data_IF_819999789237
#
_entry.id   IF_819999789237
#
_cell.length_a   1.000
_cell.length_b   1.000
_cell.length_c   1.000
_cell.angle_alpha   90.00
_cell.angle_beta   90.00
_cell.angle_gamma   90.00
#
_symmetry.space_group_name_H-M   'P 1'
#
loop_
_entity.id
_entity.type
_entity.pdbx_description
1 polymer ?
#
# COMPACT_ATOMS: atom_id res chain seq x y z
N UNK A 1 17.72 -36.77 -0.52
CA UNK A 1 16.68 -36.66 -1.41
C UNK A 1 15.90 -34.92 -0.55
N UNK A 2 15.95 -35.12 0.62
CA UNK A 2 14.72 -33.96 1.32
C UNK A 2 15.21 -32.69 0.78
N UNK A 3 16.89 -32.73 1.06
CA UNK A 3 18.16 -31.48 0.46
C UNK A 3 17.34 -30.79 -0.79
N UNK A 4 17.53 -31.17 -1.97
CA UNK A 4 17.19 -31.09 -3.03
C UNK A 4 15.89 -30.64 -3.34
N UNK A 5 14.84 -31.48 -2.35
CA UNK A 5 13.24 -30.93 -2.80
C UNK A 5 12.99 -29.55 -1.80
N UNK A 6 13.93 -28.90 -0.68
CA UNK A 6 13.95 -28.20 0.13
C UNK A 6 14.23 -27.00 -0.96
N UNK A 7 15.38 -27.07 -1.83
CA UNK A 7 16.02 -25.87 -2.32
C UNK A 7 15.35 -25.80 -3.39
N UNK A 8 14.57 -27.01 -4.17
CA UNK A 8 13.43 -26.80 -5.24
C UNK A 8 12.47 -26.21 -4.85
N UNK A 9 12.32 -26.23 -3.57
CA UNK A 9 10.65 -25.57 -3.06
C UNK A 9 11.18 -23.77 -3.11
N UNK A 10 12.25 -23.95 -2.03
CA UNK A 10 12.73 -22.34 -2.45
C UNK A 10 13.10 -21.61 -3.45
N UNK A 11 13.27 -21.94 -4.27
CA UNK A 11 13.68 -21.45 -5.89
C UNK A 11 12.47 -21.63 -6.95
N UNK A 12 11.58 -22.22 -6.48
CA UNK A 12 9.97 -21.83 -7.22
C UNK A 12 9.55 -21.03 -6.36
N UNK A 13 9.38 -20.27 -5.04
CA UNK A 13 8.81 -19.76 -4.52
C UNK A 13 8.61 -18.04 -5.49
N UNK A 14 7.87 -17.95 -6.41
CA UNK A 14 7.53 -16.99 -7.13
C UNK A 14 7.84 -15.50 -5.81
N UNK A 15 8.83 -14.65 -6.80
CA UNK A 15 8.58 -13.43 -5.98
C UNK A 15 7.20 -12.57 -6.18
N UNK A 16 7.04 -12.44 -4.44
CA UNK A 16 5.35 -11.97 -4.80
C UNK A 16 5.83 -10.60 -5.49
N UNK A 17 4.87 -10.67 -6.76
CA UNK A 17 4.62 -9.89 -8.06
C UNK A 17 4.31 -8.54 -7.54
N UNK A 18 4.91 -7.49 -7.34
CA UNK A 18 5.36 -6.19 -7.30
C UNK A 18 4.17 -5.95 -8.50
N UNK A 19 2.81 -6.07 -7.90
CA UNK A 19 1.36 -5.63 -8.85
C UNK A 19 1.59 -4.09 -9.41
N UNK A 20 2.13 -4.31 -10.43
CA UNK A 20 2.58 -2.61 -10.98
C UNK A 20 0.75 -2.28 -11.17
N UNK A 21 0.36 -1.72 -10.84
CA UNK A 21 -0.99 -1.01 -10.48
C UNK A 21 -0.25 0.72 -11.15
N UNK A 22 0.54 0.89 -11.98
CA UNK A 22 0.94 1.84 -12.67
C UNK A 22 0.10 1.38 -14.26
N UNK A 23 -0.84 0.96 -14.34
CA UNK A 23 -1.32 1.05 -15.98
C UNK A 23 -3.44 0.68 -15.51
N UNK A 24 -3.38 2.02 -15.04
CA UNK A 24 -4.55 2.51 -14.99
C UNK A 24 -4.95 4.22 -15.01
N UNK A 25 -3.77 5.15 -15.37
CA UNK A 25 -4.56 6.39 -15.28
C UNK A 25 -3.81 6.81 -16.96
N UNK A 26 -4.15 6.08 -17.50
CA UNK A 26 -4.03 6.78 -19.40
C UNK A 26 -5.52 7.38 -19.56
N UNK A 27 -5.99 8.01 -18.50
CA UNK A 27 -7.19 9.47 -18.92
C UNK A 27 -7.12 10.61 -17.55
N UNK A 28 -5.94 11.05 -18.31
CA UNK A 28 -5.50 12.69 -18.48
C UNK A 28 -6.95 13.25 -18.59
N UNK A 29 -8.12 13.75 -18.19
CA UNK A 29 -8.78 14.65 -18.55
C UNK A 29 -8.11 16.16 -19.22
N UNK A 30 -6.81 16.22 -19.83
CA UNK A 30 -7.36 18.12 -20.08
C UNK A 30 -8.56 18.67 -19.56
N UNK A 31 -8.00 19.60 -18.65
CA UNK A 31 -8.96 20.68 -18.45
C UNK A 31 -8.27 22.20 -18.22
N UNK A 32 -7.99 22.21 -19.56
CA UNK A 32 -7.75 23.78 -19.73
C UNK A 32 -8.52 24.93 -18.96
N UNK A 33 -7.96 25.50 -18.23
CA UNK A 33 -7.75 27.16 -18.04
C UNK A 33 -7.27 27.53 -17.16
N UNK A 34 -6.78 28.07 -17.45
CA UNK A 34 -5.69 29.37 -16.55
C UNK A 34 -6.28 29.82 -15.27
N UNK A 35 -5.26 30.17 -14.33
CA UNK A 35 -5.51 30.58 -13.23
C UNK A 35 -4.11 30.60 -11.88
N UNK A 36 -3.27 31.70 -12.83
CA UNK A 36 -2.26 31.50 -12.41
C UNK A 36 -1.81 32.18 -10.48
N UNK A 37 -2.87 32.22 -9.56
CA UNK A 37 -2.83 32.68 -8.06
C UNK A 37 -2.89 31.47 -7.35
N UNK A 38 -3.36 30.12 -7.67
CA UNK A 38 -3.59 28.75 -6.66
C UNK A 38 -2.19 27.90 -6.87
N UNK A 39 -0.76 27.88 -5.87
CA UNK A 39 -0.24 26.85 -6.00
C UNK A 39 -1.13 25.94 -5.43
N UNK A 40 -1.43 24.98 -6.26
CA UNK A 40 -2.09 23.98 -6.13
C UNK A 40 -0.90 22.48 -5.73
N UNK A 41 -1.21 22.36 -4.25
CA UNK A 41 -0.23 21.13 -3.89
C UNK A 41 -1.15 20.39 -4.03
N UNK A 42 -1.12 19.95 -5.41
CA UNK A 42 -1.52 18.42 -6.29
C UNK A 42 -0.20 17.47 -5.64
N UNK A 43 -0.37 16.66 -4.46
CA UNK A 43 0.21 16.13 -3.83
C UNK A 43 -0.73 15.14 -2.48
N UNK A 44 -1.59 14.36 -3.11
CA UNK A 44 -2.09 13.54 -2.09
C UNK A 44 -2.01 12.42 -2.54
N UNK A 45 -1.64 11.69 -1.29
CA UNK A 45 -0.98 10.25 -0.92
C UNK A 45 -2.47 9.49 -0.44
N UNK A 46 -3.60 8.90 -1.33
CA UNK A 46 -4.49 8.16 -1.07
C UNK A 46 -4.58 7.24 -0.49
N UNK A 47 -4.28 6.30 0.86
CA UNK A 47 -3.83 5.04 0.66
C UNK A 47 -5.09 4.23 0.80
N UNK A 48 -5.55 3.32 0.26
CA UNK A 48 -6.58 2.54 0.04
C UNK A 48 -6.16 0.93 0.36
N UNK A 49 -6.58 0.76 1.38
CA UNK A 49 -6.11 -0.64 1.84
C UNK A 49 -7.49 -1.29 2.33
N UNK A 50 -7.50 -2.33 1.26
CA UNK A 50 -8.57 -3.64 1.57
C UNK A 50 -8.65 -4.21 2.69
N UNK A 51 -7.43 -5.49 2.70
CA UNK A 51 -7.16 -6.24 3.81
C UNK A 51 -5.81 -6.73 3.60
N UNK A 52 -5.52 -6.66 4.72
CA UNK A 52 -3.99 -7.41 4.93
C UNK A 52 -3.95 -8.53 6.20
N UNK A 53 -2.64 -9.26 6.12
CA UNK A 53 -2.73 -10.64 6.95
C UNK A 53 -1.10 -11.22 7.29
N UNK A 54 -0.79 -11.16 7.90
CA UNK A 54 0.29 -12.03 8.32
C UNK A 54 0.75 -13.35 8.13
N UNK A 55 -0.26 -14.08 8.23
CA UNK A 55 -0.38 -15.52 7.83
C UNK A 55 -1.12 -15.91 6.90
N UNK A 56 -0.86 -16.83 5.71
CA UNK A 56 -1.71 -16.99 4.32
C UNK A 56 -3.42 -17.84 4.89
N UNK A 57 -2.74 -18.29 6.21
CA UNK A 57 -4.24 -18.62 6.77
C UNK A 57 -5.10 -17.86 7.89
N UNK A 58 -4.11 -16.99 8.10
CA UNK A 58 -4.55 -15.95 9.65
C UNK A 58 -5.85 -15.03 9.38
N UNK A 59 -6.17 -14.27 10.31
CA UNK A 59 -6.96 -13.42 10.65
C UNK A 59 -6.95 -12.10 10.34
N UNK A 60 -7.59 -11.53 9.15
CA UNK A 60 -6.56 -10.41 8.71
C UNK A 60 -6.40 -9.58 9.93
N UNK A 61 -4.76 -8.82 9.86
CA UNK A 61 -4.69 -7.74 10.96
C UNK A 61 -5.25 -6.49 10.28
N UNK A 62 -5.38 -6.31 9.66
CA UNK A 62 -5.84 -4.49 8.75
C UNK A 62 -7.34 -4.88 7.64
N UNK A 63 -7.81 -4.10 8.05
CA UNK A 63 -9.15 -4.16 7.04
C UNK A 63 -10.11 -3.02 6.80
N UNK A 64 -9.95 -2.83 5.79
CA UNK A 64 -10.78 -1.70 4.69
C UNK A 64 -10.79 -0.31 5.84
N UNK A 65 -9.15 -0.12 5.21
CA UNK A 65 -8.46 1.47 5.95
C UNK A 65 -8.03 2.18 4.39
N UNK A 66 -8.50 3.54 4.61
CA UNK A 66 -8.91 4.54 3.91
C UNK A 66 -8.32 5.66 4.63
N UNK A 67 -7.46 6.42 4.03
CA UNK A 67 -6.58 7.43 4.47
C UNK A 67 -5.93 7.96 3.50
N UNK A 68 -6.33 9.78 3.85
CA UNK A 68 -5.86 10.59 3.16
C UNK A 68 -4.08 11.31 3.44
N UNK A 69 -3.30 11.50 2.96
CA UNK A 69 -1.90 11.76 3.94
C UNK A 69 -1.27 12.82 2.64
N UNK A 70 -1.06 14.93 3.07
CA UNK A 70 -0.46 15.47 2.07
C UNK A 70 0.62 16.19 2.76
N UNK A 71 1.59 16.11 1.67
CA UNK A 71 2.84 16.74 1.98
C UNK A 71 3.05 17.51 3.21
N UNK A 72 3.60 17.93 4.20
CA UNK A 72 3.80 18.51 5.11
C UNK A 72 2.63 17.79 6.14
N UNK A 73 1.52 16.92 6.16
CA UNK A 73 0.80 16.15 7.04
C UNK A 73 1.94 15.27 8.24
N UNK A 74 1.74 15.42 9.35
CA UNK A 74 2.15 15.05 10.49
C UNK A 74 0.75 14.13 10.79
N UNK A 75 0.98 13.16 10.48
CA UNK A 75 -0.14 11.62 11.15
C UNK A 75 -0.27 10.31 12.08
N UNK A 76 -0.53 10.62 12.96
CA UNK A 76 -0.54 10.07 14.11
C UNK A 76 -1.47 8.48 13.96
N UNK A 77 -0.77 7.72 13.79
CA UNK A 77 -1.40 6.32 14.09
C UNK A 77 -2.21 5.79 15.92
N UNK A 78 -3.01 5.85 16.11
CA UNK A 78 -2.86 5.20 18.16
C UNK A 78 -3.93 3.94 18.05
N UNK A 79 -3.81 3.34 18.62
CA UNK A 79 -5.05 2.21 19.09
C UNK A 79 -3.82 1.20 20.28
N UNK A 80 -4.86 0.09 20.58
CA UNK A 80 -4.35 -0.33 21.56
C UNK A 80 -3.00 -1.37 21.04
N UNK A 81 -2.53 -2.21 21.85
CA UNK A 81 -1.34 -3.31 21.79
C UNK A 81 -2.18 -4.54 20.83
N UNK A 82 -1.61 -4.21 19.60
CA UNK A 82 -1.49 -5.77 18.83
C UNK A 82 -3.19 -5.10 17.64
N UNK A 83 -3.21 -3.98 17.75
CA UNK A 83 -4.28 -3.26 16.87
C UNK A 83 -3.47 -3.63 15.43
N UNK A 84 -2.05 -3.40 15.33
CA UNK A 84 -1.67 -3.54 13.83
C UNK A 84 -0.91 -2.43 13.51
N UNK A 85 -0.75 -1.37 14.40
CA UNK A 85 0.16 -0.14 14.12
C UNK A 85 1.23 -0.21 12.84
N UNK A 86 1.80 -1.33 13.88
CA UNK A 86 3.51 -1.22 13.08
C UNK A 86 2.83 -2.18 11.61
N UNK A 87 1.83 -2.92 11.90
CA UNK A 87 1.96 -3.65 10.29
C UNK A 87 0.95 -2.98 9.19
N UNK A 88 0.76 -2.23 9.89
CA UNK A 88 0.26 -0.67 8.73
C UNK A 88 1.41 0.11 7.91
N UNK A 89 2.39 0.05 8.89
CA UNK A 89 3.81 1.00 8.72
C UNK A 89 4.43 -0.02 7.53
N UNK A 90 4.24 -1.72 8.15
CA UNK A 90 5.05 -2.47 7.27
C UNK A 90 4.36 -2.68 5.91
N UNK A 91 2.77 -2.12 5.66
CA UNK A 91 2.43 -2.59 4.29
C UNK A 91 2.66 -0.90 3.51
N UNK A 92 3.04 -0.04 3.77
CA UNK A 92 3.21 1.02 3.49
C UNK A 92 4.81 1.19 2.89
N UNK A 93 5.18 0.43 3.50
CA UNK A 93 7.07 -0.06 3.12
C UNK A 93 7.18 -0.95 1.76
#
# INVERSE_FOLDING_TARGET
>A
MAAQKRIRRFLLLNESERDNRLLSTSSFKEIDKIDENSIQRKSQVICNLKQAQWEKNGKFSLKNMVFDAYPGDLICIIGPVGSGKSSLLQTLT
#
